data_IF_823453551277
#
_entry.id   IF_823453551277
#
_cell.length_a   1.000
_cell.length_b   1.000
_cell.length_c   1.000
_cell.angle_alpha   90.00
_cell.angle_beta   90.00
_cell.angle_gamma   90.00
#
_symmetry.space_group_name_H-M   'P 1'
#
loop_
_entity.id
_entity.type
_entity.pdbx_description
1 polymer ?
#
# COMPACT_ATOMS: atom_id res chain seq x y z
N UNK A 1 2.59 -18.74 -23.83
CA UNK A 1 3.49 -17.71 -24.83
C UNK A 1 4.42 -16.78 -23.93
N UNK A 2 6.15 -17.70 -24.03
CA UNK A 2 7.28 -17.01 -23.27
C UNK A 2 7.21 -15.53 -23.23
N UNK A 3 7.18 -14.95 -22.41
CA UNK A 3 6.75 -13.32 -22.86
C UNK A 3 8.57 -13.15 -22.39
N UNK A 4 9.48 -12.88 -23.45
CA UNK A 4 11.17 -13.23 -23.52
C UNK A 4 11.56 -11.56 -23.12
N UNK A 5 11.75 -10.70 -22.14
CA UNK A 5 12.45 -9.86 -21.98
C UNK A 5 13.63 -8.97 -23.04
N UNK A 6 13.95 -7.92 -23.24
CA UNK A 6 14.98 -7.45 -24.30
C UNK A 6 16.16 -7.66 -24.37
N UNK A 7 16.64 -8.85 -23.41
CA UNK A 7 18.05 -9.28 -23.09
C UNK A 7 17.41 -10.94 -23.48
N UNK A 8 16.59 -11.59 -23.96
CA UNK A 8 15.83 -13.19 -24.07
C UNK A 8 15.63 -13.70 -23.02
N UNK A 9 15.48 -13.63 -21.95
CA UNK A 9 15.43 -14.11 -19.99
C UNK A 9 14.13 -14.07 -19.91
N UNK A 10 13.10 -15.36 -19.37
CA UNK A 10 12.17 -15.51 -19.24
C UNK A 10 11.40 -14.38 -18.47
N UNK A 11 10.51 -13.60 -18.93
CA UNK A 11 9.91 -12.47 -17.94
C UNK A 11 9.41 -13.47 -16.90
N UNK A 12 9.93 -13.20 -15.37
CA UNK A 12 8.92 -13.66 -13.96
C UNK A 12 7.80 -12.96 -13.66
N UNK A 13 6.65 -13.51 -13.68
CA UNK A 13 5.51 -12.05 -13.56
C UNK A 13 5.23 -12.77 -11.77
N UNK A 14 4.89 -11.80 -10.99
CA UNK A 14 4.33 -11.93 -9.65
C UNK A 14 3.25 -11.16 -9.46
N UNK A 15 2.58 -12.03 -8.15
CA UNK A 15 1.05 -11.49 -7.92
C UNK A 15 0.95 -10.93 -6.71
N UNK A 16 0.29 -9.39 -7.09
CA UNK A 16 0.51 -8.25 -6.18
C UNK A 16 0.45 -8.99 -4.89
N UNK A 17 -0.23 -9.83 -4.38
CA UNK A 17 -0.13 -10.55 -3.01
C UNK A 17 0.69 -11.13 -2.21
N UNK A 18 1.83 -11.35 -3.26
CA UNK A 18 3.36 -11.99 -3.73
C UNK A 18 4.30 -10.74 -2.64
N UNK A 19 3.92 -9.95 -3.83
CA UNK A 19 4.93 -8.82 -3.63
C UNK A 19 4.88 -7.94 -2.29
N UNK A 20 3.29 -7.77 -1.59
CA UNK A 20 2.74 -7.24 -0.40
C UNK A 20 3.44 -7.32 0.67
N UNK A 21 3.59 -9.03 0.44
CA UNK A 21 4.30 -9.80 1.88
C UNK A 21 5.67 -9.46 1.68
N UNK A 22 6.61 -8.61 0.91
CA UNK A 22 7.29 -8.26 0.77
C UNK A 22 7.89 -6.67 1.24
N UNK A 23 7.56 -6.43 2.68
CA UNK A 23 7.37 -5.25 3.29
C UNK A 23 8.60 -5.14 4.43
N UNK A 24 9.36 -5.73 4.45
CA UNK A 24 10.56 -6.10 5.82
C UNK A 24 11.97 -5.53 5.16
N UNK A 25 12.70 -5.03 6.25
CA UNK A 25 13.78 -5.14 5.99
C UNK A 25 14.96 -6.34 5.14
N UNK A 26 14.47 -7.54 5.15
CA UNK A 26 15.21 -8.08 5.17
C UNK A 26 14.65 -8.60 3.69
N UNK A 27 13.25 -7.87 2.83
CA UNK A 27 13.03 -8.48 1.34
C UNK A 27 12.03 -7.27 1.49
N UNK A 28 12.25 -6.28 0.02
CA UNK A 28 11.72 -5.29 0.02
C UNK A 28 11.76 -5.25 -1.05
N UNK A 29 10.39 -5.41 -1.50
CA UNK A 29 9.99 -5.73 -2.85
C UNK A 29 8.99 -3.26 -3.17
N UNK A 30 9.15 -3.11 -4.25
CA UNK A 30 8.95 -1.94 -4.41
C UNK A 30 7.99 -2.54 -6.64
N UNK A 31 7.12 -2.15 -6.66
CA UNK A 31 6.36 -1.94 -8.14
C UNK A 31 6.91 0.13 -8.60
N UNK A 32 7.18 -0.73 -9.88
CA UNK A 32 7.47 0.89 -10.58
C UNK A 32 7.20 0.63 -12.15
N UNK A 33 6.25 1.16 -12.96
CA UNK A 33 5.60 1.11 -14.43
C UNK A 33 5.56 -0.36 -14.64
N UNK A 34 4.70 -0.99 -13.55
CA UNK A 34 4.49 -2.49 -13.60
C UNK A 34 5.54 -3.52 -13.70
N UNK A 35 6.58 -2.81 -13.61
CA UNK A 35 8.20 -3.73 -13.04
C UNK A 35 8.23 -3.92 -11.85
N UNK A 36 8.60 -4.85 -11.47
CA UNK A 36 9.03 -5.55 -9.40
C UNK A 36 10.52 -5.03 -9.86
N UNK A 37 11.14 -4.16 -8.61
CA UNK A 37 12.46 -4.09 -8.18
C UNK A 37 12.72 -4.99 -6.69
N UNK A 38 13.80 -5.55 -6.78
CA UNK A 38 14.39 -5.93 -5.25
C UNK A 38 15.15 -4.60 -4.73
N UNK A 39 14.66 -3.66 -4.01
CA UNK A 39 15.65 -2.67 -3.45
C UNK A 39 16.18 -3.27 -2.19
N UNK A 40 16.46 -4.51 -1.60
CA UNK A 40 16.38 -4.95 -0.02
C UNK A 40 17.86 -4.05 -0.01
N UNK A 41 18.67 -4.66 -1.19
CA UNK A 41 20.60 -4.36 -1.07
C UNK A 41 20.60 -3.09 -0.64
N UNK A 42 19.60 -2.15 -1.54
CA UNK A 42 19.55 -0.57 -1.72
C UNK A 42 19.47 0.35 -0.89
N UNK A 43 18.53 -0.54 0.22
CA UNK A 43 18.04 0.40 1.37
C UNK A 43 18.67 1.85 1.69
N UNK A 44 19.93 0.91 1.95
CA UNK A 44 20.84 2.05 2.99
C UNK A 44 21.82 2.84 1.94
N UNK A 45 21.85 2.29 0.69
CA UNK A 45 22.52 2.92 -0.73
C UNK A 45 21.85 4.12 -1.08
N UNK A 46 20.50 4.16 -1.06
CA UNK A 46 19.62 5.10 -1.28
C UNK A 46 20.22 6.19 -1.16
N UNK A 47 20.16 7.46 -2.34
CA UNK A 47 20.45 8.95 -1.85
C UNK A 47 19.46 10.21 -0.67
N UNK A 48 18.54 9.14 -1.44
CA UNK A 48 17.17 9.59 -0.65
C UNK A 48 16.69 9.06 1.04
N UNK A 49 17.50 8.22 1.02
CA UNK A 49 17.56 7.88 3.11
C UNK A 49 16.27 5.96 2.39
N UNK A 50 16.67 5.27 3.53
CA UNK A 50 16.21 3.91 3.43
C UNK A 50 14.37 4.39 3.61
N UNK A 51 14.11 5.40 4.31
CA UNK A 51 12.74 5.51 4.64
C UNK A 51 11.49 5.71 3.60
N UNK A 52 12.19 6.07 2.58
CA UNK A 52 10.97 6.57 1.46
C UNK A 52 10.92 5.33 0.77
N UNK A 53 11.77 4.54 0.42
CA UNK A 53 12.00 3.15 0.19
C UNK A 53 10.99 2.43 0.95
N UNK A 54 11.06 2.41 2.40
CA UNK A 54 10.03 1.29 3.21
C UNK A 54 8.66 1.94 3.00
N UNK A 55 8.53 3.09 3.02
CA UNK A 55 7.02 3.52 2.62
C UNK A 55 6.23 3.05 1.71
N UNK A 56 7.21 3.04 0.52
CA UNK A 56 6.50 2.22 -0.77
C UNK A 56 6.70 0.72 -0.81
N UNK A 57 6.97 -0.03 0.19
CA UNK A 57 7.36 -1.44 0.32
C UNK A 57 6.10 -2.56 0.32
N UNK A 58 6.23 -3.48 -0.77
CA UNK A 58 5.59 -4.28 -1.16
C UNK A 58 4.45 -3.41 -2.18
N UNK A 59 4.04 -1.90 -2.11
CA UNK A 59 3.30 -1.63 -3.42
C UNK A 59 3.75 -0.94 -4.55
N UNK A 60 3.12 0.38 -5.31
CA UNK A 60 3.27 0.62 -6.63
C UNK A 60 3.92 2.15 -6.14
N UNK A 61 4.96 2.34 -6.13
CA UNK A 61 5.86 3.47 -5.95
C UNK A 61 6.27 4.43 -7.31
N UNK A 62 5.44 3.94 -8.50
CA UNK A 62 5.86 5.05 -9.78
C UNK A 62 5.96 6.74 -9.43
N UNK A 63 4.03 6.55 -8.57
CA UNK A 63 4.01 8.13 -8.34
C UNK A 63 4.99 9.09 -7.95
N UNK A 64 5.42 7.84 -6.77
CA UNK A 64 6.88 8.58 -5.72
C UNK A 64 8.35 8.82 -6.66
N UNK A 65 8.78 7.90 -7.65
CA UNK A 65 9.50 7.76 -8.51
C UNK A 65 9.38 8.65 -9.49
N UNK A 66 8.61 9.28 -9.98
CA UNK A 66 8.28 10.19 -10.84
C UNK A 66 8.43 11.64 -10.66
N UNK A 67 7.84 11.71 -9.48
CA UNK A 67 7.72 13.02 -8.82
C UNK A 67 8.99 13.38 -8.73
N UNK A 68 9.67 12.86 -7.90
CA UNK A 68 11.19 12.73 -7.46
C UNK A 68 12.02 13.57 -8.64
N UNK A 69 12.01 12.90 -10.23
CA UNK A 69 12.57 12.89 -11.15
C UNK A 69 13.77 12.77 -11.17
N UNK A 70 13.98 11.54 -10.92
CA UNK A 70 15.30 10.18 -10.62
C UNK A 70 16.02 10.83 -12.18
N UNK A 71 17.39 10.89 -12.28
CA UNK A 71 18.34 11.16 -13.05
C UNK A 71 18.02 9.76 -14.22
N UNK A 72 18.65 10.19 -15.37
CA UNK A 72 18.89 8.60 -16.19
C UNK A 72 19.41 7.83 -15.79
N UNK A 73 21.05 7.89 -14.97
CA UNK A 73 21.94 7.21 -14.59
C UNK A 73 21.42 6.00 -13.89
N UNK A 74 20.27 7.24 -12.49
CA UNK A 74 19.41 6.60 -11.47
C UNK A 74 18.36 5.39 -12.12
N UNK A 75 17.60 6.24 -13.38
CA UNK A 75 17.27 4.90 -13.90
C UNK A 75 17.16 3.60 -14.48
N UNK A 76 18.87 3.61 -14.86
CA UNK A 76 19.31 2.70 -15.33
C UNK A 76 19.89 1.88 -14.16
N UNK A 77 20.45 2.61 -12.82
CA UNK A 77 20.42 1.75 -11.86
C UNK A 77 19.22 0.70 -11.38
N UNK A 78 18.21 1.52 -11.11
CA UNK A 78 17.05 0.61 -11.08
C UNK A 78 17.02 -0.11 -11.98
N UNK A 79 17.10 -0.39 -13.24
CA UNK A 79 16.75 -1.38 -14.06
C UNK A 79 17.73 -2.46 -14.13
N UNK A 80 18.50 -2.67 -13.45
CA UNK A 80 19.55 -4.02 -12.77
C UNK A 80 18.95 -4.50 -11.76
N UNK A 81 17.84 -3.87 -11.00
CA UNK A 81 17.41 -4.40 -9.92
C UNK A 81 16.05 -5.14 -10.24
N UNK A 82 15.48 -4.91 -11.31
CA UNK A 82 14.35 -5.52 -11.91
C UNK A 82 14.26 -6.88 -11.89
N UNK A 83 13.55 -7.76 -10.93
CA UNK A 83 13.29 -9.01 -10.77
C UNK A 83 11.88 -9.86 -11.88
N UNK A 84 11.15 -8.82 -12.32
CA UNK A 84 10.34 -9.72 -13.03
C UNK A 84 9.39 -8.38 -13.46
N UNK A 85 8.10 -8.57 -13.54
CA UNK A 85 6.78 -7.97 -13.85
C UNK A 85 5.48 -8.31 -13.05
N UNK A 86 4.70 -7.54 -12.94
CA UNK A 86 3.80 -7.24 -11.71
C UNK A 86 2.83 -8.11 -13.15
N UNK A 87 1.54 -9.40 -12.78
CA UNK A 87 1.08 -10.21 -12.97
C UNK A 87 -0.23 -9.15 -13.67
N UNK A 88 -0.52 -9.56 -15.22
CA UNK A 88 -1.51 -8.48 -16.14
C UNK A 88 -2.77 -8.58 -15.48
N UNK A 89 -3.22 -9.62 -14.56
CA UNK A 89 -4.71 -9.94 -13.69
C UNK A 89 -4.19 -8.60 -12.76
N UNK A 90 -3.38 -8.76 -11.96
CA UNK A 90 -3.45 -7.76 -11.02
C UNK A 90 -3.02 -6.34 -11.34
N UNK A 91 -2.20 -5.58 -12.54
CA UNK A 91 -2.53 -4.33 -12.92
C UNK A 91 -3.75 -3.51 -12.97
N UNK A 92 -4.82 -3.79 -13.50
CA UNK A 92 -6.14 -3.53 -13.43
C UNK A 92 -6.46 -2.86 -11.54
N UNK A 93 -5.82 -3.35 -10.90
CA UNK A 93 -5.97 -3.44 -9.44
C UNK A 93 -4.91 -1.97 -8.85
N UNK A 94 -3.82 -1.71 -9.54
CA UNK A 94 -3.00 -0.58 -9.53
C UNK A 94 -4.21 0.44 -10.31
N UNK A 95 -4.03 0.86 -11.55
CA UNK A 95 -4.16 1.11 -12.30
C UNK A 95 -5.80 2.32 -12.18
N UNK A 96 -6.59 1.61 -11.09
CA UNK A 96 -7.80 2.02 -10.39
C UNK A 96 -7.61 2.16 -8.48
N UNK A 97 -7.76 3.31 -8.46
CA UNK A 97 -7.85 4.34 -7.48
C UNK A 97 -8.41 3.24 -6.48
N UNK A 98 -7.60 2.22 -5.59
CA UNK A 98 -8.30 1.42 -4.21
C UNK A 98 -9.30 2.40 -3.61
N UNK A 99 -10.76 2.67 -4.21
CA UNK A 99 -11.26 3.49 -2.89
C UNK A 99 -10.99 3.65 -1.75
N UNK A 100 -10.15 4.26 -0.72
CA UNK A 100 -9.89 5.24 0.09
C UNK A 100 -10.60 3.86 1.10
N UNK A 101 -9.91 3.34 1.54
CA UNK A 101 -10.24 2.59 3.24
C UNK A 101 -11.13 2.63 3.60
N UNK A 102 -12.31 1.93 3.34
CA UNK A 102 -13.41 2.59 4.12
C UNK A 102 -13.10 2.92 5.74
N UNK A 103 -12.15 3.77 6.30
CA UNK A 103 -12.82 3.87 7.26
C UNK A 103 -14.17 3.52 7.95
N UNK A 104 -14.44 2.58 9.19
CA UNK A 104 -15.87 1.78 8.90
C UNK A 104 -16.22 2.60 10.30
N UNK A 105 -16.13 4.09 9.85
CA UNK A 105 -17.06 5.20 10.73
C UNK A 105 -18.41 4.45 10.43
N UNK A 106 -19.06 3.38 11.25
CA UNK A 106 -20.29 2.90 10.88
C UNK A 106 -21.58 3.81 11.09
N UNK A 107 -21.84 4.19 9.87
CA UNK A 107 -23.37 5.04 9.81
C UNK A 107 -24.21 4.58 11.42
N UNK A 108 -24.23 3.78 11.94
CA UNK A 108 -24.82 2.99 12.95
C UNK A 108 -24.49 3.33 14.25
N UNK A 109 -22.98 3.65 15.00
CA UNK A 109 -22.20 3.98 15.81
C UNK A 109 -23.14 5.24 16.28
N UNK A 110 -23.15 5.96 15.29
CA UNK A 110 -23.42 7.95 15.55
C UNK A 110 -25.02 7.49 16.03
N UNK A 111 -25.96 6.79 16.20
CA UNK A 111 -27.51 7.06 16.51
C UNK A 111 -27.70 6.30 17.72
N UNK A 112 -26.48 5.17 17.64
CA UNK A 112 -27.01 4.09 19.13
C UNK A 112 -26.01 5.14 20.34
N UNK A 113 -24.91 5.50 20.30
CA UNK A 113 -24.57 6.13 21.47
C UNK A 113 -25.25 7.53 22.14
N UNK A 114 -25.98 8.22 21.53
CA UNK A 114 -26.90 9.39 22.06
C UNK A 114 -28.09 8.44 22.37
N UNK A 115 -28.73 7.65 21.78
CA UNK A 115 -29.73 7.16 22.26
C UNK A 115 -29.87 6.50 23.60
N UNK A 116 -28.56 5.84 23.55
CA UNK A 116 -28.34 5.19 25.10
C UNK A 116 -27.58 6.14 26.23
N UNK A 117 -27.29 7.02 25.89
CA UNK A 117 -26.98 8.25 27.31
C UNK A 117 -28.30 8.97 27.23
N UNK A 118 -29.94 9.51 26.28
CA UNK A 118 -30.66 9.55 26.54
C UNK A 118 -31.60 8.77 27.83
N UNK A 119 -31.79 7.07 27.38
CA UNK A 119 -32.08 6.45 28.27
C UNK A 119 -31.64 6.42 29.80
N UNK A 120 -30.10 6.56 29.71
CA UNK A 120 -29.66 6.53 31.04
C UNK A 120 -30.56 7.64 32.09
N UNK A 121 -30.27 8.77 30.96
CA UNK A 121 -31.00 10.29 31.81
C UNK A 121 -31.76 9.91 32.22
N UNK A 122 -32.99 9.24 31.58
CA UNK A 122 -34.57 9.35 31.58
C UNK A 122 -34.23 8.78 33.13
N UNK A 123 -33.34 7.23 32.97
CA UNK A 123 -33.94 6.45 33.99
C UNK A 123 -33.72 7.05 35.44
N UNK A 124 -32.27 7.69 35.51
CA UNK A 124 -31.77 8.33 36.64
C UNK A 124 -32.94 9.45 37.14
N UNK A 125 -33.70 10.02 35.75
CA UNK A 125 -34.98 11.39 36.01
C UNK A 125 -35.88 10.79 37.00
N UNK A 126 -36.47 9.40 36.37
CA UNK A 126 -37.33 8.78 37.19
C UNK A 126 -37.37 8.37 38.62
N UNK A 127 -35.90 7.82 38.70
CA UNK A 127 -35.77 7.12 40.01
C UNK A 127 -35.62 7.95 40.48
N UNK A 128 -34.96 9.06 40.70
CA UNK A 128 -35.08 10.62 41.45
C UNK A 128 -36.20 11.44 41.62
N UNK A 129 -37.12 11.17 40.75
CA UNK A 129 -38.66 11.90 41.27
C UNK A 129 -39.44 10.81 41.66
N UNK A 130 -39.34 9.89 41.73
CA UNK A 130 -39.88 8.33 42.40
C UNK A 130 -39.84 8.52 43.72
N UNK A 131 -38.66 9.06 44.41
CA UNK A 131 -38.14 9.41 45.83
C UNK A 131 -38.91 10.56 46.37
N UNK A 132 -39.44 11.40 45.95
CA UNK A 132 -40.39 12.87 46.47
C UNK A 132 -41.50 12.61 46.73
#
# INVERSE_FOLDING_TARGET
MEDKDENGHAVKYYRLSEIEERNSFKSTWIIINHKVYDVTTFLEEHPGGEEVLREQAGGDATESFEDVGHSSDAREMAANMVIGELHPDDRLKIDKPSEPLKETSSWWTNWLIPCLAAAVVTVMYQMYTSEK
#
